data_IF_179446596086
#
_entry.id   IF_179446596086
#
_cell.length_a   1.000
_cell.length_b   1.000
_cell.length_c   1.000
_cell.angle_alpha   90.00
_cell.angle_beta   90.00
_cell.angle_gamma   90.00
#
_symmetry.space_group_name_H-M   'P 1'
#
loop_
_entity.id
_entity.type
_entity.pdbx_description
1 polymer ?
#
# COMPACT_ATOMS: atom_id res chain seq x y z
N UNK A 1 9.08 12.12 -34.87
CA UNK A 1 9.22 11.13 -34.04
C UNK A 1 7.66 10.43 -33.82
N UNK A 2 7.99 9.08 -33.96
CA UNK A 2 6.29 8.47 -33.87
C UNK A 2 6.46 7.55 -32.61
N UNK A 3 5.31 7.89 -31.85
CA UNK A 3 4.71 7.47 -30.18
C UNK A 3 3.59 6.89 -30.56
N UNK A 4 3.72 5.75 -29.17
CA UNK A 4 1.97 5.71 -28.69
C UNK A 4 2.13 5.98 -27.43
N UNK A 5 0.66 6.15 -27.07
CA UNK A 5 0.33 6.60 -25.79
C UNK A 5 -0.58 5.82 -24.86
N UNK A 6 -0.95 5.37 -23.90
CA UNK A 6 -1.66 5.03 -23.74
C UNK A 6 -3.15 6.16 -23.22
N UNK A 7 -4.91 5.66 -23.61
CA UNK A 7 -5.63 6.25 -23.29
C UNK A 7 -6.88 5.84 -22.87
N UNK A 8 -6.90 5.57 -21.40
CA UNK A 8 -8.32 4.38 -20.96
C UNK A 8 -7.74 3.08 -21.73
N UNK A 9 -8.11 1.83 -22.04
CA UNK A 9 -8.03 0.71 -22.94
C UNK A 9 -7.16 0.76 -23.76
N UNK A 10 -6.82 2.08 -24.44
CA UNK A 10 -6.60 2.11 -25.95
C UNK A 10 -5.51 2.61 -26.24
N UNK A 11 -4.57 2.27 -27.22
CA UNK A 11 -3.56 2.86 -28.02
C UNK A 11 -3.90 4.51 -28.49
N UNK A 12 -3.37 5.20 -28.41
CA UNK A 12 -3.48 6.55 -29.26
C UNK A 12 -1.71 6.16 -30.05
N UNK A 13 -2.12 6.69 -31.39
CA UNK A 13 -0.08 6.38 -32.27
C UNK A 13 -0.26 8.38 -32.33
N UNK A 14 0.98 8.52 -32.47
CA UNK A 14 1.39 10.12 -32.65
C UNK A 14 2.73 10.18 -33.40
N UNK A 15 2.35 11.22 -34.00
CA UNK A 15 3.31 11.74 -35.34
C UNK A 15 3.62 13.16 -35.10
N UNK A 16 5.04 12.85 -34.63
CA UNK A 16 5.18 14.81 -34.23
C UNK A 16 6.67 15.32 -35.12
N UNK A 17 6.51 15.34 -35.85
CA UNK A 17 7.97 16.07 -36.71
C UNK A 17 8.89 16.72 -35.84
N UNK A 18 10.54 15.83 -35.99
CA UNK A 18 11.43 16.19 -35.29
C UNK A 18 11.56 17.33 -35.06
N UNK A 19 11.81 17.97 -35.95
CA UNK A 19 12.17 19.22 -35.48
C UNK A 19 11.65 20.26 -34.60
N UNK A 20 10.06 19.65 -33.90
CA UNK A 20 9.43 20.19 -32.97
C UNK A 20 9.86 19.33 -31.29
N UNK A 21 10.33 18.57 -31.38
CA UNK A 21 10.83 17.27 -30.14
C UNK A 21 12.13 17.97 -29.48
N UNK A 22 11.91 18.59 -28.62
CA UNK A 22 13.07 18.95 -27.98
C UNK A 22 13.85 17.41 -27.33
N UNK A 23 12.91 17.34 -26.44
CA UNK A 23 13.33 15.45 -25.72
C UNK A 23 12.05 14.52 -25.10
N UNK A 24 12.43 13.15 -25.19
CA UNK A 24 11.90 12.73 -24.49
C UNK A 24 12.05 12.00 -23.24
N UNK A 25 11.50 12.14 -22.50
CA UNK A 25 11.51 11.95 -21.12
C UNK A 25 10.86 10.54 -20.55
N UNK A 26 11.94 9.24 -20.84
CA UNK A 26 11.40 8.09 -20.04
C UNK A 26 12.35 7.79 -18.49
N UNK A 27 11.18 7.06 -17.65
CA UNK A 27 12.07 6.61 -16.34
C UNK A 27 12.80 6.10 -17.02
N UNK A 28 14.55 5.75 -16.50
CA UNK A 28 15.50 4.84 -16.80
C UNK A 28 15.33 3.58 -16.47
N UNK A 29 14.33 3.44 -15.55
CA UNK A 29 13.40 2.23 -14.90
C UNK A 29 14.84 0.94 -14.10
N UNK A 30 14.15 0.09 -14.35
CA UNK A 30 14.86 -1.42 -14.40
C UNK A 30 14.82 -2.66 -14.29
N UNK A 31 15.14 -3.74 -14.18
CA UNK A 31 14.81 -5.04 -14.86
C UNK A 31 13.50 -5.55 -14.16
N UNK A 32 12.36 -5.63 -14.16
CA UNK A 32 11.32 -6.75 -13.71
C UNK A 32 11.51 -8.05 -13.26
N UNK A 33 11.14 -7.75 -11.92
CA UNK A 33 11.51 -8.98 -10.86
C UNK A 33 10.77 -10.28 -12.03
N UNK A 34 11.46 -11.39 -11.98
CA UNK A 34 11.26 -12.68 -13.07
C UNK A 34 9.87 -13.19 -12.16
N UNK A 35 10.31 -13.85 -10.96
CA UNK A 35 8.86 -14.39 -9.65
C UNK A 35 8.84 -13.89 -8.41
N UNK A 36 8.00 -12.65 -8.41
CA UNK A 36 7.24 -12.18 -7.49
C UNK A 36 7.15 -12.84 -6.39
N UNK A 37 6.76 -14.25 -6.27
CA UNK A 37 6.41 -14.47 -5.45
C UNK A 37 7.24 -15.54 -4.43
N UNK A 38 8.64 -15.95 -5.11
CA UNK A 38 10.06 -16.30 -4.78
C UNK A 38 10.83 -14.94 -4.20
N UNK A 39 10.50 -13.79 -4.90
CA UNK A 39 11.36 -12.58 -4.70
C UNK A 39 10.86 -12.15 -3.15
N UNK A 40 9.27 -12.59 -2.69
CA UNK A 40 8.92 -12.11 -1.30
C UNK A 40 9.20 -12.99 -0.81
N UNK A 41 9.47 -14.12 -0.86
CA UNK A 41 9.91 -15.56 0.20
C UNK A 41 11.17 -14.99 0.93
N UNK A 42 12.17 -14.40 -0.75
CA UNK A 42 13.72 -14.20 -0.52
C UNK A 42 13.74 -12.98 0.64
N UNK A 43 12.84 -11.97 0.09
CA UNK A 43 12.83 -10.82 1.23
C UNK A 43 12.68 -10.70 2.51
N UNK A 44 11.24 -12.08 2.77
CA UNK A 44 10.68 -12.03 4.27
C UNK A 44 11.80 -12.41 4.88
N UNK A 45 12.64 -13.48 4.20
CA UNK A 45 14.00 -14.16 4.96
C UNK A 45 15.23 -13.21 4.92
N UNK A 46 15.44 -12.37 4.28
CA UNK A 46 16.74 -11.62 4.34
C UNK A 46 16.28 -10.02 3.55
N UNK A 47 15.75 -9.02 4.61
CA UNK A 47 14.74 -7.86 4.49
C UNK A 47 16.35 -7.61 3.98
N UNK A 48 15.86 -6.25 3.23
CA UNK A 48 16.78 -4.79 3.21
C UNK A 48 16.83 -4.07 3.90
N UNK A 49 16.36 -4.08 4.51
CA UNK A 49 16.31 -3.07 6.10
C UNK A 49 15.37 -3.64 7.65
N UNK A 50 16.40 -3.45 8.56
CA UNK A 50 15.51 -3.83 9.70
C UNK A 50 15.58 -5.34 10.10
N UNK A 51 14.67 -5.76 11.10
CA UNK A 51 14.57 -7.59 10.96
C UNK A 51 13.97 -8.26 10.47
N UNK A 52 14.11 -9.12 10.26
CA UNK A 52 13.64 -10.45 9.31
C UNK A 52 11.65 -10.25 10.01
N UNK A 53 10.61 -10.87 9.19
CA UNK A 53 9.57 -10.90 9.79
C UNK A 53 9.73 -12.20 11.28
N UNK A 54 10.53 -13.39 10.92
CA UNK A 54 10.83 -14.24 11.95
C UNK A 54 11.39 -13.63 13.25
N UNK A 55 12.60 -12.92 12.98
CA UNK A 55 13.15 -11.82 14.88
C UNK A 55 11.53 -11.08 14.75
N UNK A 56 10.71 -10.58 14.19
CA UNK A 56 9.69 -9.64 14.83
C UNK A 56 8.57 -10.76 15.25
N UNK A 57 7.98 -11.14 14.55
CA UNK A 57 7.47 -12.89 15.19
C UNK A 57 7.89 -13.37 16.64
N UNK A 58 9.11 -14.03 16.60
CA UNK A 58 9.93 -14.39 17.97
C UNK A 58 9.94 -13.10 18.90
N UNK A 59 9.87 -12.47 19.04
CA UNK A 59 9.77 -11.49 20.18
C UNK A 59 9.10 -11.16 20.64
N UNK A 60 7.88 -11.06 20.33
CA UNK A 60 6.69 -11.85 20.94
C UNK A 60 4.92 -12.08 20.72
N UNK A 61 4.50 -13.51 21.04
CA UNK A 61 3.35 -13.99 20.25
C UNK A 61 2.86 -12.67 19.61
N UNK A 62 2.34 -13.04 18.62
CA UNK A 62 1.24 -11.99 17.53
C UNK A 62 -0.07 -12.90 17.38
N UNK A 63 -0.95 -12.59 18.20
CA UNK A 63 -2.71 -13.17 18.77
C UNK A 63 -3.38 -12.16 17.51
N UNK A 64 -3.08 -10.99 16.84
CA UNK A 64 -3.23 -10.28 15.62
C UNK A 64 -2.60 -10.18 15.26
N UNK A 65 -2.99 -10.10 13.90
CA UNK A 65 -1.91 -9.75 12.50
C UNK A 65 -3.12 -8.79 11.61
N UNK A 66 -2.72 -7.65 11.40
CA UNK A 66 -3.24 -6.78 10.23
C UNK A 66 -2.54 -6.81 9.26
N UNK A 67 -2.62 -7.23 8.20
CA UNK A 67 -2.17 -7.15 6.64
C UNK A 67 -2.95 -5.94 6.15
N UNK A 68 -2.64 -4.59 5.57
CA UNK A 68 -2.83 -3.68 5.05
C UNK A 68 -2.45 -3.88 3.63
N UNK A 69 -3.26 -3.63 2.58
CA UNK A 69 -3.64 -3.88 1.39
C UNK A 69 -3.90 -2.87 0.59
N UNK A 70 -3.50 -2.38 -0.27
CA UNK A 70 -3.95 -1.08 -1.54
C UNK A 70 -5.47 -1.72 -2.03
N UNK A 71 -6.56 -0.55 -2.08
CA UNK A 71 -7.06 -1.01 -2.71
C UNK A 71 -7.15 -1.10 -4.26
N UNK A 72 -8.23 -1.07 -5.25
CA UNK A 72 -8.42 -1.39 -6.58
C UNK A 72 -7.84 -0.38 -7.27
N UNK A 73 -7.44 0.76 -6.69
CA UNK A 73 -6.91 2.41 -7.71
C UNK A 73 -5.80 2.18 -7.94
N UNK A 74 -5.03 0.96 -7.18
CA UNK A 74 -3.86 0.67 -7.44
C UNK A 74 -3.13 -0.76 -7.90
N UNK A 75 -1.70 -0.51 -8.95
CA UNK A 75 -1.40 -1.75 -9.47
C UNK A 75 -0.28 -2.46 -8.44
N UNK A 76 -0.83 -2.61 -7.51
CA UNK A 76 0.01 -3.66 -6.30
C UNK A 76 -0.28 -4.71 -6.54
N UNK A 77 1.06 -5.80 -7.22
CA UNK A 77 0.44 -7.21 -7.44
C UNK A 77 0.34 -7.97 -5.81
N UNK A 78 -0.70 -7.16 -5.78
CA UNK A 78 -1.30 -8.27 -3.86
C UNK A 78 -1.40 -9.65 -4.30
N UNK A 79 -2.00 -10.26 -4.89
CA UNK A 79 -2.34 -11.40 -5.23
C UNK A 79 -1.09 -12.32 -5.27
N UNK A 80 -0.47 -11.79 -5.91
CA UNK A 80 1.31 -12.47 -6.13
C UNK A 80 2.10 -12.13 -4.86
N UNK A 81 1.96 -11.35 -3.74
CA UNK A 81 2.62 -10.88 -2.57
C UNK A 81 2.42 -11.32 -1.56
N UNK A 82 1.06 -11.49 -1.28
CA UNK A 82 0.35 -11.80 -0.12
C UNK A 82 -0.11 -13.74 -0.05
N UNK A 83 -0.06 -14.58 -1.21
CA UNK A 83 0.42 -15.71 -0.54
C UNK A 83 1.42 -16.45 -0.01
N UNK A 84 3.33 -15.65 -0.35
CA UNK A 84 3.49 -16.17 0.56
C UNK A 84 4.11 -15.55 1.42
N UNK A 85 4.20 -14.28 1.55
CA UNK A 85 3.49 -13.73 3.27
C UNK A 85 2.84 -14.44 4.23
N UNK A 86 1.40 -14.94 3.77
CA UNK A 86 0.82 -15.71 4.63
C UNK A 86 1.01 -16.99 5.07
N UNK A 87 1.92 -17.67 4.02
CA UNK A 87 2.81 -19.30 4.20
C UNK A 87 3.87 -18.66 5.31
N UNK A 88 4.46 -17.57 4.98
CA UNK A 88 5.49 -17.27 6.13
C UNK A 88 5.40 -17.16 7.73
N UNK A 89 3.90 -16.12 7.38
CA UNK A 89 3.01 -16.26 9.24
C UNK A 89 2.86 -17.80 9.51
N UNK A 90 2.05 -18.51 8.69
CA UNK A 90 1.43 -19.65 8.99
C UNK A 90 3.01 -20.95 9.96
N UNK A 91 4.56 -20.77 9.12
CA UNK A 91 5.16 -21.26 9.10
C UNK A 91 6.05 -20.78 10.75
N UNK A 92 5.44 -19.76 11.16
CA UNK A 92 5.98 -18.73 11.84
C UNK A 92 4.99 -18.93 13.34
N UNK A 93 3.92 -19.99 13.21
CA UNK A 93 3.03 -20.86 14.20
C UNK A 93 1.58 -19.37 14.25
N UNK A 94 1.80 -18.02 13.16
CA UNK A 94 0.75 -17.35 13.33
C UNK A 94 -0.19 -18.21 12.11
N UNK A 95 -1.20 -18.37 12.28
CA UNK A 95 -2.46 -19.07 11.35
C UNK A 95 -3.26 -17.89 11.09
N UNK A 96 -3.64 -18.35 9.40
CA UNK A 96 -4.54 -17.68 9.35
C UNK A 96 -5.88 -16.44 9.64
N UNK A 97 -6.38 -17.61 10.72
CA UNK A 97 -7.65 -17.05 12.15
C UNK A 97 -7.13 -16.16 12.93
N UNK A 98 -5.99 -15.37 12.87
CA UNK A 98 -5.10 -14.31 13.61
C UNK A 98 -5.37 -13.10 12.18
N UNK A 99 -5.10 -13.32 11.30
CA UNK A 99 -4.47 -12.18 10.30
C UNK A 99 -5.95 -11.74 9.79
N UNK A 100 -6.42 -10.83 9.69
CA UNK A 100 -7.16 -9.71 8.92
C UNK A 100 -6.51 -9.31 8.15
N UNK A 101 -7.46 -8.49 6.54
CA UNK A 101 -6.94 -8.16 5.65
C UNK A 101 -7.33 -7.01 5.54
N UNK A 102 -7.16 -5.72 6.20
CA UNK A 102 -7.47 -4.32 5.71
C UNK A 102 -7.11 -3.83 4.24
N UNK A 103 -8.17 -3.43 3.61
CA UNK A 103 -7.82 -2.78 2.51
C UNK A 103 -8.12 -1.20 3.18
N UNK A 104 -7.20 -0.69 2.19
CA UNK A 104 -6.37 0.53 2.21
C UNK A 104 -7.44 1.64 1.38
N UNK A 105 -9.30 1.98 1.76
CA UNK A 105 -9.57 2.89 0.62
C UNK A 105 -9.14 4.25 0.82
N UNK A 106 -8.75 4.36 2.06
CA UNK A 106 -8.30 6.21 2.56
C UNK A 106 -9.69 6.84 2.30
N UNK A 107 -10.46 7.66 2.06
CA UNK A 107 -11.31 8.20 1.79
C UNK A 107 -12.09 7.72 0.28
N UNK A 108 -11.81 6.71 -0.63
CA UNK A 108 -12.31 5.98 -1.83
C UNK A 108 -13.72 5.06 -1.17
N UNK A 109 -14.18 4.78 -1.83
CA UNK A 109 -15.61 4.23 -1.47
C UNK A 109 -15.53 2.70 -1.17
N UNK A 110 -15.94 2.13 -0.23
CA UNK A 110 -15.46 0.45 -0.21
C UNK A 110 -15.78 -0.28 -1.57
N UNK A 111 -14.76 -1.37 -1.69
CA UNK A 111 -14.85 -2.37 -2.81
C UNK A 111 -15.83 -3.05 -2.29
N UNK A 112 -16.22 -3.72 -3.77
CA UNK A 112 -16.99 -4.82 -3.73
C UNK A 112 -16.49 -6.15 -3.26
N UNK A 113 -17.13 -7.41 -2.97
CA UNK A 113 -16.66 -8.49 -2.76
C UNK A 113 -15.58 -9.30 -3.99
N UNK A 114 -15.99 -9.02 -5.76
CA UNK A 114 -15.44 -8.94 -6.52
C UNK A 114 -13.84 -8.56 -6.38
N UNK A 115 -14.17 -6.90 -6.49
CA UNK A 115 -13.14 -6.23 -6.67
C UNK A 115 -12.29 -6.69 -5.59
N UNK A 116 -12.38 -6.91 -4.22
CA UNK A 116 -11.18 -7.84 -2.89
C UNK A 116 -11.07 -8.80 -3.68
N UNK A 117 -11.72 -9.82 -4.10
CA UNK A 117 -11.17 -11.07 -5.10
C UNK A 117 -10.40 -11.17 -5.94
N UNK A 118 -10.43 -9.48 -6.61
CA UNK A 118 -9.23 -9.26 -7.91
C UNK A 118 -7.89 -9.00 -7.07
N UNK A 119 -7.55 -8.88 -6.70
CA UNK A 119 -6.89 -7.65 -5.61
C UNK A 119 -6.51 -8.90 -4.74
N UNK A 120 -6.87 -9.33 -4.26
CA UNK A 120 -6.40 -10.68 -3.23
C UNK A 120 -5.91 -12.07 -3.92
N UNK A 121 -6.70 -12.04 -5.08
CA UNK A 121 -6.59 -14.06 -5.36
C UNK A 121 -7.14 -14.91 -5.51
N UNK A 122 -7.46 -15.49 -5.96
CA UNK A 122 -8.52 -16.82 -5.60
C UNK A 122 -7.79 -17.58 -4.30
N UNK A 123 -6.53 -17.45 -4.96
CA UNK A 123 -5.15 -18.82 -3.70
C UNK A 123 -6.20 -17.98 -1.90
N UNK A 124 -5.96 -16.72 -1.77
CA UNK A 124 -6.41 -16.37 -0.87
C UNK A 124 -7.49 -15.54 -0.18
N UNK A 125 -8.62 -15.40 -1.12
CA UNK A 125 -9.78 -15.22 -0.99
C UNK A 125 -10.54 -15.89 -0.67
N UNK A 126 -11.60 -15.56 0.63
CA UNK A 126 -12.13 -16.99 1.81
C UNK A 126 -11.01 -17.57 2.49
N UNK A 127 -10.11 -17.17 2.69
CA UNK A 127 -9.23 -18.01 3.25
C UNK A 127 -8.76 -17.39 4.52
N UNK A 128 -8.88 -16.02 4.62
CA UNK A 128 -8.85 -15.04 5.77
C UNK A 128 -9.22 -14.08 6.27
N UNK A 129 -9.77 -13.45 7.26
CA UNK A 129 -10.65 -12.27 7.20
C UNK A 129 -10.62 -11.13 6.25
N UNK A 130 -11.34 -10.78 5.77
CA UNK A 130 -11.27 -8.95 5.03
C UNK A 130 -12.42 -8.14 5.39
N UNK A 131 -11.75 -6.82 5.69
CA UNK A 131 -12.65 -5.86 5.81
C UNK A 131 -11.86 -4.52 4.93
N UNK A 132 -13.15 -3.80 4.58
CA UNK A 132 -12.54 -2.57 4.03
C UNK A 132 -12.70 -1.70 5.42
N UNK A 133 -11.81 -0.44 4.74
CA UNK A 133 -11.24 0.62 5.64
C UNK A 133 -12.40 1.43 5.62
N UNK A 134 -13.09 1.88 6.47
CA UNK A 134 -14.22 2.75 6.70
C UNK A 134 -13.66 4.80 7.51
N UNK A 135 -13.51 5.41 6.98
CA UNK A 135 -13.03 6.53 7.23
C UNK A 135 -13.89 7.70 8.33
N UNK A 136 -14.80 7.28 7.83
CA UNK A 136 -16.27 7.75 8.79
C UNK A 136 -16.29 7.05 10.13
N UNK A 137 -16.28 5.73 10.32
CA UNK A 137 -16.42 4.66 11.68
C UNK A 137 -16.33 5.43 12.31
N UNK A 138 -16.94 5.09 13.57
CA UNK A 138 -17.37 5.70 14.60
C UNK A 138 -16.21 4.50 15.36
N UNK A 139 -15.64 4.18 15.44
CA UNK A 139 -14.93 3.24 16.13
C UNK A 139 -13.48 2.94 15.67
N UNK A 140 -13.26 4.21 15.31
CA UNK A 140 -11.63 4.94 15.00
C UNK A 140 -11.13 5.10 16.21
N UNK A 141 -9.93 4.72 16.31
CA UNK A 141 -9.06 4.87 17.43
C UNK A 141 -8.26 6.24 17.01
N UNK A 142 -8.11 6.85 18.26
CA UNK A 142 -7.60 7.95 18.66
C UNK A 142 -5.64 7.61 19.07
N UNK A 143 -5.36 7.68 18.21
CA UNK A 143 -3.93 7.09 18.29
C UNK A 143 -3.07 8.33 19.30
N UNK A 144 -3.09 9.45 19.21
CA UNK A 144 -2.95 10.74 19.71
C UNK A 144 -2.75 12.20 18.45
N UNK A 145 -1.60 12.79 18.84
CA UNK A 145 -1.52 13.93 18.08
C UNK A 145 -0.36 14.28 17.37
N UNK A 146 -0.20 14.39 15.91
CA UNK A 146 0.75 14.50 15.12
C UNK A 146 1.82 15.40 15.16
N UNK A 147 2.92 15.62 15.10
CA UNK A 147 3.81 16.63 15.37
C UNK A 147 3.00 17.90 14.38
N UNK A 148 2.69 17.53 13.54
CA UNK A 148 1.40 18.74 12.68
C UNK A 148 0.46 19.88 13.85
N UNK A 149 0.02 19.07 14.80
CA UNK A 149 -1.20 19.66 15.48
C UNK A 149 -2.03 18.30 15.11
N UNK A 150 -2.44 17.76 14.03
CA UNK A 150 -3.30 17.04 13.50
C UNK A 150 -3.70 15.59 14.41
N UNK A 151 -4.73 15.18 14.80
CA UNK A 151 -5.40 13.94 15.42
C UNK A 151 -5.25 13.01 14.44
N UNK A 152 -4.58 11.92 14.83
CA UNK A 152 -4.30 10.92 14.27
C UNK A 152 -5.46 9.48 14.59
N UNK A 153 -6.69 9.57 14.04
CA UNK A 153 -7.39 8.73 13.74
C UNK A 153 -7.04 7.54 13.07
N UNK A 154 -7.50 6.21 13.62
CA UNK A 154 -6.74 4.73 12.73
C UNK A 154 -7.91 3.76 12.73
N UNK A 155 -7.98 2.83 11.84
CA UNK A 155 -9.28 2.06 11.96
C UNK A 155 -8.55 1.10 13.10
N UNK A 156 -9.42 0.39 13.37
CA UNK A 156 -9.71 0.07 15.01
C UNK A 156 -8.61 -0.72 14.69
N UNK A 157 -9.03 -2.23 13.73
CA UNK A 157 -8.41 -3.49 13.37
C UNK A 157 -6.87 -3.37 13.52
N UNK A 158 -6.29 -1.90 13.21
CA UNK A 158 -5.09 -1.89 12.57
C UNK A 158 -4.71 -1.45 13.72
N UNK A 159 -4.98 -0.57 14.23
CA UNK A 159 -4.84 -0.25 15.63
C UNK A 159 -4.51 -0.89 16.90
N UNK A 160 -5.05 -1.83 17.08
CA UNK A 160 -5.34 -2.71 17.93
C UNK A 160 -4.43 -4.24 18.00
N UNK A 161 -4.00 -4.49 16.89
CA UNK A 161 -3.07 -5.36 16.42
C UNK A 161 -2.23 -5.75 16.92
N UNK A 162 -1.29 -7.12 17.58
CA UNK A 162 -0.21 -7.12 17.59
C UNK A 162 0.96 -6.94 16.84
N UNK A 163 0.70 -7.28 15.54
CA UNK A 163 1.59 -7.12 14.43
C UNK A 163 0.66 -5.98 12.79
N UNK A 164 1.74 -5.57 12.46
CA UNK A 164 0.99 -4.43 11.11
C UNK A 164 1.89 -5.17 10.23
N UNK A 165 1.43 -5.28 8.86
CA UNK A 165 1.99 -5.44 7.88
C UNK A 165 1.19 -4.86 6.73
N UNK A 166 2.33 -4.11 5.97
CA UNK A 166 1.62 -3.06 4.63
C UNK A 166 2.32 -3.32 3.55
N UNK A 167 1.00 -4.09 2.37
CA UNK A 167 1.47 -4.38 1.07
C UNK A 167 1.34 -3.21 0.49
N UNK A 168 1.72 -2.78 -0.70
CA UNK A 168 1.88 -1.07 -1.38
C UNK A 168 2.86 -1.53 -2.38
N UNK A 169 2.89 -0.60 -3.27
CA UNK A 169 3.83 0.08 -4.38
C UNK A 169 4.47 1.25 -4.01
N UNK A 170 5.87 1.53 -4.36
CA UNK A 170 5.91 2.69 -4.14
C UNK A 170 6.49 3.24 -5.64
N UNK A 171 5.96 4.61 -5.61
CA UNK A 171 5.66 5.03 -7.16
C UNK A 171 5.74 7.04 -6.88
N UNK A 172 6.47 7.75 -7.22
CA UNK A 172 6.58 9.44 -7.53
C UNK A 172 4.93 9.69 -6.74
N UNK A 173 4.65 10.44 -6.05
CA UNK A 173 3.41 10.80 -6.24
C UNK A 173 3.97 12.68 -5.74
N UNK A 174 2.80 13.05 -6.60
CA UNK A 174 3.14 14.53 -7.03
C UNK A 174 3.04 15.76 -5.45
N UNK A 175 2.63 15.15 -4.44
CA UNK A 175 2.77 16.14 -3.57
C UNK A 175 3.47 15.27 -2.30
N UNK A 176 3.61 14.15 -2.10
CA UNK A 176 3.83 12.85 -1.22
C UNK A 176 5.24 12.56 -1.10
N UNK A 177 6.41 13.13 -2.26
CA UNK A 177 7.37 12.49 -2.87
C UNK A 177 7.31 11.07 -3.37
N UNK A 178 6.78 10.34 -2.52
CA UNK A 178 6.02 8.80 -2.97
C UNK A 178 5.36 8.10 -2.11
N UNK A 179 4.50 7.48 -2.56
CA UNK A 179 3.73 6.43 -2.36
C UNK A 179 4.11 5.37 -1.52
N UNK A 180 3.65 4.37 -1.04
CA UNK A 180 4.25 3.18 -0.14
C UNK A 180 4.35 3.65 1.02
N UNK A 181 4.88 2.48 2.02
CA UNK A 181 5.83 2.43 2.96
C UNK A 181 4.43 3.33 4.14
N UNK A 182 4.75 4.34 4.88
CA UNK A 182 3.63 5.28 5.73
C UNK A 182 2.65 5.46 5.50
N UNK A 183 2.31 5.76 3.81
CA UNK A 183 1.06 5.77 3.52
C UNK A 183 -0.02 5.00 3.45
N UNK A 184 0.30 3.64 3.60
CA UNK A 184 -0.99 3.13 3.96
C UNK A 184 -1.34 3.06 5.44
N UNK A 185 -1.11 3.50 6.34
CA UNK A 185 -1.45 3.87 7.41
C UNK A 185 -2.20 5.53 7.21
N UNK A 186 -1.21 6.15 6.67
CA UNK A 186 -2.20 7.98 6.31
C UNK A 186 -2.02 8.38 4.97
N UNK A 187 -2.75 7.85 4.04
CA UNK A 187 -4.13 7.84 4.58
C UNK A 187 -4.87 6.42 4.63
N UNK A 188 -3.93 5.88 3.96
CA UNK A 188 -4.68 4.74 3.31
C UNK A 188 -5.80 3.69 4.97
N UNK A 189 -5.58 4.23 6.23
CA UNK A 189 -6.06 3.52 6.87
C UNK A 189 -6.63 4.24 7.98
N UNK A 190 -6.98 5.99 7.57
CA UNK A 190 -6.87 7.28 8.39
C UNK A 190 -7.94 7.58 8.59
N UNK A 191 -8.55 7.90 9.62
CA UNK A 191 -9.98 8.99 10.03
C UNK A 191 -9.77 10.27 9.04
N UNK A 192 -11.31 10.29 8.27
CA UNK A 192 -11.86 11.43 7.26
C UNK A 192 -10.66 12.64 7.52
N UNK A 193 -11.18 13.47 9.03
CA UNK A 193 -10.45 14.37 9.99
C UNK A 193 -8.99 14.69 9.52
N UNK A 194 -8.28 13.03 10.08
CA UNK A 194 -7.15 12.98 9.73
C UNK A 194 -6.57 13.35 8.20
N UNK A 195 -6.95 12.30 7.49
CA UNK A 195 -6.91 12.75 6.07
C UNK A 195 -7.15 13.66 5.57
N UNK A 196 -8.46 14.66 5.75
CA UNK A 196 -8.51 16.09 5.08
C UNK A 196 -7.67 17.17 5.61
N UNK A 197 -6.99 17.10 6.90
CA UNK A 197 -5.99 17.98 7.69
C UNK A 197 -4.42 17.40 7.06
N UNK A 198 -4.01 16.52 6.67
CA UNK A 198 -3.20 16.18 6.08
C UNK A 198 -2.87 16.70 4.66
N UNK A 199 -4.25 16.48 3.69
CA UNK A 199 -4.46 16.92 2.87
C UNK A 199 -4.20 18.86 2.67
N UNK A 200 -4.68 19.24 3.95
CA UNK A 200 -4.25 20.96 3.90
C UNK A 200 -2.84 21.50 3.24
N UNK A 201 -1.99 20.62 3.90
CA UNK A 201 -0.77 20.98 3.49
C UNK A 201 -0.29 20.25 2.26
N UNK A 202 -0.59 20.13 1.40
CA UNK A 202 0.01 19.41 0.18
C UNK A 202 0.09 20.50 -0.96
N UNK A 203 0.65 22.04 -0.56
CA UNK A 203 0.79 23.14 -1.46
C UNK A 203 1.58 24.51 -0.14
N UNK A 204 2.24 23.38 0.67
CA UNK A 204 2.92 24.03 2.06
C UNK A 204 4.63 23.94 1.23
N UNK A 205 5.23 25.14 1.48
CA UNK A 205 6.80 24.45 1.05
C UNK A 205 7.91 23.46 1.41
N UNK A 206 8.67 22.93 0.61
CA UNK A 206 9.05 22.18 0.59
C UNK A 206 8.27 20.45 -0.24
N UNK A 207 7.16 20.73 -0.33
CA UNK A 207 6.00 19.85 -0.88
C UNK A 207 6.10 19.61 -2.48
N UNK A 208 6.49 18.54 -2.95
CA UNK A 208 6.53 18.02 -4.25
C UNK A 208 6.75 16.49 -4.60
N UNK A 209 6.84 16.49 -5.54
CA UNK A 209 7.33 14.80 -6.40
C UNK A 209 8.64 14.76 -6.31
N UNK A 210 9.11 13.23 -5.48
CA UNK A 210 10.30 12.54 -5.70
C UNK A 210 10.85 13.94 -3.84
N UNK A 211 10.29 14.75 -3.02
CA UNK A 211 10.92 15.05 -1.77
C UNK A 211 10.23 14.36 -0.65
N UNK A 212 10.76 14.05 0.55
CA UNK A 212 10.38 13.46 0.97
C UNK A 212 10.86 13.94 2.49
N UNK A 213 12.61 14.75 2.64
CA UNK A 213 13.15 15.64 3.34
C UNK A 213 12.72 17.07 3.84
N UNK A 214 12.48 17.37 4.93
CA UNK A 214 12.30 18.43 5.43
C UNK A 214 11.16 18.65 6.53
#
# INVERSE_FOLDING_TARGET
MKTKMKSGKEEIFLSIPDKNVIAVLEPSGGSPVGDLGEEVRRLLAAPTAGPSLEEIVLKGPARSVAVIVNDMTRSTPTASMLPPLLEELERLGVGREKVTVVVATGTHRPMTDDEIRVVLGDAVFGTVKVENHDCDSPDLVDMGTLSTGNRLLINKTVAEADLRIAIGEVLLHYYAGFAGGRKSILPGVAGRETVMNNHKMMTAPGVGIGVVDG
#
